data_IF_985487939404
#
_entry.id   IF_985487939404
#
_cell.length_a   1.000
_cell.length_b   1.000
_cell.length_c   1.000
_cell.angle_alpha   90.00
_cell.angle_beta   90.00
_cell.angle_gamma   90.00
#
_symmetry.space_group_name_H-M   'P 1'
#
loop_
_entity.id
_entity.type
_entity.pdbx_description
1 polymer ?
#
# COMPACT_ATOMS: atom_id res chain seq x y z
N UNK A 1 -27.18 -20.14 -36.10
CA UNK A 1 -26.91 -20.76 -34.86
C UNK A 1 -25.65 -19.55 -34.07
N UNK A 2 -26.26 -19.00 -32.97
CA UNK A 2 -25.26 -17.81 -32.91
C UNK A 2 -24.30 -18.48 -31.61
N UNK A 3 -22.97 -17.98 -31.61
CA UNK A 3 -21.92 -18.95 -31.08
C UNK A 3 -21.80 -18.18 -29.62
N UNK A 4 -22.57 -19.01 -28.52
CA UNK A 4 -21.81 -18.36 -27.05
C UNK A 4 -20.54 -18.03 -26.81
N UNK A 5 -20.11 -16.49 -26.72
CA UNK A 5 -18.94 -16.45 -26.25
C UNK A 5 -18.36 -16.45 -24.48
N UNK A 6 -18.02 -17.71 -24.43
CA UNK A 6 -17.55 -17.79 -22.95
C UNK A 6 -16.26 -16.36 -22.47
N UNK A 7 -16.84 -15.68 -21.66
CA UNK A 7 -16.22 -14.93 -20.81
C UNK A 7 -15.16 -15.53 -20.09
N UNK A 8 -14.12 -16.02 -20.35
CA UNK A 8 -13.36 -15.86 -19.24
C UNK A 8 -12.15 -15.04 -18.45
N UNK A 9 -13.31 -15.06 -17.07
CA UNK A 9 -12.58 -14.27 -15.90
C UNK A 9 -11.32 -14.83 -15.26
N UNK A 10 -9.97 -14.11 -15.87
CA UNK A 10 -8.61 -14.29 -15.64
C UNK A 10 -8.88 -13.82 -13.97
N UNK A 11 -9.21 -14.35 -12.90
CA UNK A 11 -8.30 -13.73 -12.10
C UNK A 11 -7.35 -13.43 -11.56
N UNK A 12 -6.34 -12.15 -11.66
CA UNK A 12 -5.17 -11.68 -11.02
C UNK A 12 -5.82 -11.98 -10.00
N UNK A 13 -4.50 -12.92 -9.49
CA UNK A 13 -4.04 -12.36 -7.90
C UNK A 13 -3.04 -11.23 -8.10
N UNK A 14 -3.38 -10.20 -6.92
CA UNK A 14 -2.26 -9.23 -7.09
C UNK A 14 -1.62 -9.42 -5.74
N UNK A 15 -0.09 -10.49 -6.04
CA UNK A 15 0.71 -10.41 -4.81
C UNK A 15 1.28 -8.82 -4.56
N UNK A 16 0.61 -8.02 -3.33
CA UNK A 16 1.32 -7.18 -3.24
C UNK A 16 2.46 -7.68 -2.10
N UNK A 17 3.81 -7.38 -2.78
CA UNK A 17 4.76 -7.06 -1.84
C UNK A 17 4.92 -5.89 -0.89
N UNK A 18 4.35 -6.30 0.31
CA UNK A 18 3.86 -5.38 1.42
C UNK A 18 5.65 -5.08 2.41
N UNK A 19 6.32 -4.63 1.27
CA UNK A 19 8.00 -4.13 1.28
C UNK A 19 6.99 -3.08 2.93
N UNK A 20 8.36 -2.97 3.70
CA UNK A 20 8.58 -2.39 5.22
C UNK A 20 9.07 -1.21 4.88
N UNK A 21 9.08 -0.38 5.42
CA UNK A 21 9.42 0.80 4.78
C UNK A 21 10.28 1.02 5.96
N UNK A 22 11.62 2.02 5.64
CA UNK A 22 12.74 2.64 6.79
C UNK A 22 11.69 3.18 7.93
N UNK A 23 10.75 4.25 7.43
CA UNK A 23 10.87 5.15 8.62
C UNK A 23 9.08 5.53 8.38
N UNK A 24 8.16 6.00 9.21
CA UNK A 24 6.93 6.40 8.82
C UNK A 24 6.33 7.59 7.54
N UNK A 25 7.23 7.93 6.95
CA UNK A 25 7.35 8.99 6.11
C UNK A 25 7.05 8.30 5.01
N UNK A 26 8.30 7.94 4.48
CA UNK A 26 8.38 7.12 3.51
C UNK A 26 7.23 5.71 3.48
N UNK A 27 6.90 5.27 3.85
CA UNK A 27 5.91 4.15 4.21
C UNK A 27 4.88 5.14 3.67
N UNK A 28 4.15 5.95 3.19
CA UNK A 28 3.38 7.08 2.70
C UNK A 28 4.09 7.90 1.54
N UNK A 29 5.25 7.97 1.76
CA UNK A 29 5.31 9.19 0.49
C UNK A 29 5.76 8.39 -1.03
N UNK A 30 5.76 9.34 -2.05
CA UNK A 30 7.23 9.24 -2.83
C UNK A 30 8.14 8.92 -2.53
N UNK A 31 9.35 9.01 -3.33
CA UNK A 31 9.20 7.78 -4.32
C UNK A 31 8.74 6.47 -3.95
N UNK A 32 8.30 5.62 -2.99
CA UNK A 32 8.29 4.68 -2.56
C UNK A 32 7.08 4.32 -2.48
N UNK A 33 6.07 5.09 -2.50
CA UNK A 33 4.64 4.66 -1.81
C UNK A 33 3.34 5.77 -2.76
N UNK A 34 4.01 6.10 -3.70
CA UNK A 34 3.25 6.91 -4.63
C UNK A 34 2.01 6.61 -4.83
N UNK A 35 1.81 5.92 -4.68
CA UNK A 35 0.14 5.27 -4.84
C UNK A 35 -0.98 5.46 -4.06
N UNK A 36 -0.16 5.60 -2.55
CA UNK A 36 -0.86 5.62 -1.40
C UNK A 36 -1.54 7.00 -0.92
N UNK A 37 -2.28 7.02 -0.18
CA UNK A 37 -3.67 8.19 0.20
C UNK A 37 -3.79 8.02 1.33
N UNK A 38 -4.28 9.22 1.92
CA UNK A 38 -5.38 9.25 3.46
C UNK A 38 -5.73 7.91 3.26
N UNK A 39 -5.84 7.30 4.66
CA UNK A 39 -6.23 5.73 4.69
C UNK A 39 -5.61 4.76 3.86
N UNK A 40 -4.41 4.90 3.56
CA UNK A 40 -3.61 3.70 2.49
C UNK A 40 -2.87 2.88 3.98
N UNK A 41 -2.95 1.43 4.02
CA UNK A 41 -2.46 0.88 4.92
C UNK A 41 -0.80 1.42 5.12
N UNK A 42 -0.30 1.18 5.80
CA UNK A 42 1.24 1.60 5.62
C UNK A 42 1.85 0.22 6.77
N UNK A 43 3.58 0.18 6.33
CA UNK A 43 4.11 -0.98 7.14
C UNK A 43 5.83 0.24 7.21
N UNK A 44 6.20 -0.04 8.76
CA UNK A 44 7.35 0.99 8.50
C UNK A 44 8.70 0.32 9.81
N UNK A 45 9.76 -0.08 10.18
CA UNK A 45 10.44 -0.09 11.16
C UNK A 45 10.85 0.96 11.91
N UNK A 46 10.79 0.40 12.91
CA UNK A 46 11.23 1.38 14.15
C UNK A 46 11.66 0.60 15.91
N UNK A 47 12.98 1.14 15.86
CA UNK A 47 12.96 0.51 17.23
C UNK A 47 13.31 -1.29 17.47
N UNK A 48 13.54 -1.43 16.52
CA UNK A 48 14.10 -3.50 15.80
C UNK A 48 12.41 -4.04 15.78
N UNK A 49 11.42 -3.03 15.61
CA UNK A 49 10.06 -3.76 15.29
C UNK A 49 9.19 -3.06 13.90
N UNK A 50 8.84 -4.21 13.09
CA UNK A 50 7.56 -3.47 12.79
C UNK A 50 6.22 -3.13 12.81
N UNK A 51 6.03 -1.98 12.72
CA UNK A 51 4.71 -1.18 12.72
C UNK A 51 3.70 -1.24 12.02
N UNK A 52 2.40 -1.19 11.92
CA UNK A 52 1.53 -1.45 11.13
C UNK A 52 0.46 -0.40 11.72
N UNK A 53 0.10 0.64 10.37
CA UNK A 53 -0.89 1.63 10.18
C UNK A 53 -1.60 2.30 9.42
N UNK A 54 -1.90 2.75 9.33
CA UNK A 54 -2.42 3.68 8.03
C UNK A 54 -1.74 5.33 8.19
N UNK A 55 -1.70 5.42 6.86
CA UNK A 55 -1.34 6.89 5.91
C UNK A 55 -2.01 7.87 6.58
N UNK A 56 -1.79 9.14 7.13
CA UNK A 56 -2.73 10.23 7.53
C UNK A 56 -2.01 11.56 7.50
N UNK A 57 -2.59 12.71 7.21
CA UNK A 57 -1.46 14.06 7.38
C UNK A 57 -1.03 14.22 8.43
N UNK A 58 0.17 14.35 8.15
CA UNK A 58 1.09 14.73 9.60
C UNK A 58 2.91 15.16 8.56
N UNK A 59 3.34 15.58 9.39
CA UNK A 59 5.12 16.33 9.16
C UNK A 59 4.95 16.82 7.67
N UNK A 60 4.08 17.86 7.38
CA UNK A 60 3.38 18.15 6.07
C UNK A 60 3.88 17.67 4.97
N UNK A 61 2.87 16.15 5.17
CA UNK A 61 2.37 15.31 4.26
C UNK A 61 1.68 14.20 4.54
N UNK A 62 1.55 12.94 3.50
CA UNK A 62 1.14 11.75 4.15
C UNK A 62 2.32 11.39 4.94
N UNK A 63 1.90 10.89 6.59
CA UNK A 63 2.63 9.95 7.54
C UNK A 63 2.19 8.95 7.53
N UNK A 64 2.57 7.58 8.16
CA UNK A 64 2.10 6.66 8.64
C UNK A 64 1.55 6.60 10.17
N UNK A 65 0.48 6.83 10.46
CA UNK A 65 0.19 6.59 11.64
C UNK A 65 -0.40 5.35 12.50
N UNK A 66 0.35 4.65 13.97
CA UNK A 66 0.26 3.52 14.51
C UNK A 66 -0.66 3.66 15.54
#
# INVERSE_FOLDING_TARGET
MKFFTIFTALLIAIVSVNAVAPDADSACRCPNNCSHKNGSSCKFFQDGNVLDGSCGDGNGGLTCQV
#
